data_IF_632067820140
#
_entry.id   IF_632067820140
#
_cell.length_a   1.000
_cell.length_b   1.000
_cell.length_c   1.000
_cell.angle_alpha   90.00
_cell.angle_beta   90.00
_cell.angle_gamma   90.00
#
_symmetry.space_group_name_H-M   'P 1'
#
loop_
_entity.id
_entity.type
_entity.pdbx_description
1 polymer ?
#
# COMPACT_ATOMS: atom_id res chain seq x y z
N UNK A 1 10.05 11.15 2.11
CA UNK A 1 10.33 10.68 1.18
C UNK A 1 9.99 8.97 2.47
N UNK A 2 8.63 7.49 2.22
CA UNK A 2 8.38 7.03 2.95
C UNK A 2 9.28 5.93 1.93
N UNK A 3 9.77 4.93 3.25
CA UNK A 3 10.49 3.87 3.02
C UNK A 3 9.64 2.50 3.57
N UNK A 4 9.49 1.87 3.07
CA UNK A 4 8.77 0.46 2.99
C UNK A 4 9.58 -0.70 4.02
N UNK A 5 9.70 -0.79 5.44
CA UNK A 5 9.81 -1.83 6.01
C UNK A 5 9.20 -3.01 6.25
N UNK A 6 10.15 -3.95 5.54
CA UNK A 6 8.97 -5.50 5.57
C UNK A 6 9.88 -6.50 6.90
N UNK A 7 10.81 -6.06 6.61
CA UNK A 7 11.53 -7.03 7.86
C UNK A 7 12.51 -6.07 9.01
N UNK A 8 12.92 -6.61 10.60
CA UNK A 8 13.55 -5.63 11.88
C UNK A 8 15.42 -4.74 10.46
N UNK A 9 15.70 -6.22 9.72
CA UNK A 9 16.93 -5.78 9.41
C UNK A 9 17.10 -4.74 8.69
N UNK A 10 16.23 -4.19 7.78
CA UNK A 10 16.13 -2.96 6.97
C UNK A 10 16.12 -1.44 7.81
N UNK A 11 16.09 -1.79 8.74
CA UNK A 11 15.68 -0.47 9.90
C UNK A 11 17.70 0.09 10.35
N UNK A 12 18.11 -0.45 10.27
CA UNK A 12 19.64 0.00 10.45
C UNK A 12 20.30 0.78 9.55
N UNK A 13 20.24 0.91 8.25
CA UNK A 13 20.75 1.32 6.93
C UNK A 13 19.72 2.48 7.09
N UNK A 14 18.34 2.39 6.97
CA UNK A 14 17.27 3.45 6.86
C UNK A 14 18.04 4.41 8.46
N UNK A 15 18.07 4.14 9.79
CA UNK A 15 18.32 5.36 11.01
C UNK A 15 19.40 5.86 10.88
N UNK A 16 20.71 4.50 10.12
CA UNK A 16 22.02 5.54 10.12
C UNK A 16 22.21 6.64 8.58
N UNK A 17 20.90 6.08 7.94
CA UNK A 17 20.72 7.24 6.50
C UNK A 17 20.07 8.68 7.73
N UNK A 18 19.12 8.43 8.12
CA UNK A 18 18.30 9.49 8.49
C UNK A 18 19.28 10.52 9.63
N UNK A 19 20.50 9.39 10.41
CA UNK A 19 21.17 10.19 11.39
C UNK A 19 22.13 11.03 10.62
N UNK A 20 23.12 10.55 9.45
CA UNK A 20 23.97 10.97 8.57
C UNK A 20 23.31 12.59 7.83
N UNK A 21 21.70 12.72 7.22
CA UNK A 21 20.93 13.12 6.67
C UNK A 21 21.12 14.62 7.67
N UNK A 22 20.30 14.33 9.05
CA UNK A 22 20.68 15.17 10.22
C UNK A 22 21.70 15.60 10.50
N UNK A 23 22.88 15.24 9.53
CA UNK A 23 24.39 16.07 10.27
C UNK A 23 25.07 15.42 11.70
N UNK A 24 24.37 14.34 12.48
CA UNK A 24 24.42 14.07 13.54
C UNK A 24 25.73 12.75 13.67
N UNK A 25 26.11 12.82 14.51
CA UNK A 25 27.49 11.33 14.63
C UNK A 25 27.04 10.76 15.75
N UNK A 26 27.02 9.62 15.98
CA UNK A 26 26.70 8.79 16.88
C UNK A 26 26.47 9.42 18.02
N UNK A 27 27.92 10.18 18.70
CA UNK A 27 28.26 10.66 20.02
C UNK A 27 27.07 12.16 20.34
N UNK A 28 26.54 12.23 18.91
CA UNK A 28 25.79 13.59 19.22
C UNK A 28 24.51 13.24 19.58
N UNK A 29 23.76 12.24 18.75
CA UNK A 29 22.72 11.30 19.23
C UNK A 29 22.56 10.51 20.49
N UNK A 30 23.87 10.49 20.56
CA UNK A 30 23.98 9.79 22.33
C UNK A 30 23.77 10.28 23.59
N UNK A 31 24.08 11.94 23.26
CA UNK A 31 24.43 13.03 24.29
C UNK A 31 22.71 13.46 23.96
N UNK A 32 22.31 13.69 23.11
CA UNK A 32 20.75 14.20 22.98
C UNK A 32 19.63 13.18 23.52
N UNK A 33 20.07 12.16 24.00
CA UNK A 33 19.24 10.66 24.25
C UNK A 33 19.69 10.54 25.82
N UNK A 34 20.93 11.43 26.57
CA UNK A 34 20.83 11.23 27.73
C UNK A 34 21.97 9.23 27.80
N UNK A 35 22.11 9.12 26.96
CA UNK A 35 22.95 7.49 26.59
C UNK A 35 24.63 7.97 26.53
N UNK A 36 25.33 6.40 26.63
CA UNK A 36 26.52 6.70 26.16
C UNK A 36 26.92 6.36 24.40
N UNK A 37 27.80 6.70 24.17
CA UNK A 37 27.75 6.73 22.77
C UNK A 37 27.93 5.49 22.29
N UNK A 38 28.54 4.19 23.10
CA UNK A 38 28.77 2.93 23.30
C UNK A 38 27.21 2.72 22.89
N UNK A 39 26.07 2.21 24.08
CA UNK A 39 24.81 2.16 23.90
C UNK A 39 23.60 2.76 22.74
N UNK A 40 24.62 3.96 21.87
CA UNK A 40 24.29 4.19 20.92
C UNK A 40 24.16 3.58 19.48
N UNK A 41 25.55 3.48 19.93
CA UNK A 41 26.12 2.27 18.77
C UNK A 41 25.67 1.33 18.50
N UNK A 42 25.54 0.07 19.73
CA UNK A 42 24.73 -1.10 19.81
C UNK A 42 23.36 -1.24 19.10
N UNK A 43 22.49 0.13 19.52
CA UNK A 43 20.98 0.17 19.22
C UNK A 43 21.37 0.17 17.47
N UNK A 44 22.48 0.99 17.20
CA UNK A 44 22.34 1.12 15.47
C UNK A 44 22.69 0.43 14.91
N UNK A 45 23.77 -0.50 15.55
CA UNK A 45 24.26 -1.71 14.57
C UNK A 45 23.24 -2.91 15.07
N UNK A 46 22.74 -2.61 15.50
CA UNK A 46 21.57 -4.14 15.64
C UNK A 46 19.97 -3.18 16.45
N UNK A 47 19.43 -2.72 15.83
CA UNK A 47 17.87 -1.76 15.51
C UNK A 47 16.91 -2.82 16.52
N UNK A 48 16.88 -4.16 16.03
CA UNK A 48 16.24 -5.59 16.27
C UNK A 48 16.17 -6.13 17.47
N UNK A 49 17.69 -5.48 18.17
CA UNK A 49 17.31 -6.20 19.79
C UNK A 49 16.77 -5.05 20.70
N UNK A 50 16.90 -4.00 20.22
CA UNK A 50 16.31 -2.85 20.90
C UNK A 50 14.90 -2.83 21.48
N UNK A 51 14.39 -2.31 22.11
CA UNK A 51 12.79 -2.04 22.74
C UNK A 51 12.56 -0.97 21.54
N UNK A 52 11.23 -1.38 20.83
CA UNK A 52 10.89 -0.07 20.27
C UNK A 52 10.28 0.85 20.68
N UNK A 53 10.13 0.87 22.07
CA UNK A 53 10.43 2.51 22.90
C UNK A 53 11.69 3.22 22.58
N UNK A 54 12.78 2.41 22.70
CA UNK A 54 13.83 2.95 22.63
C UNK A 54 14.37 3.51 21.10
N UNK A 55 13.60 2.52 19.80
CA UNK A 55 13.99 3.26 18.59
C UNK A 55 13.17 4.40 18.32
N UNK A 56 11.56 4.27 19.06
CA UNK A 56 11.09 5.80 18.75
C UNK A 56 11.56 6.46 19.09
N UNK A 57 12.26 6.47 20.59
CA UNK A 57 13.42 7.60 20.83
C UNK A 57 13.93 7.89 20.17
N UNK A 58 14.98 7.14 19.41
CA UNK A 58 16.04 7.94 17.96
C UNK A 58 15.42 8.26 16.65
N UNK A 59 14.08 7.97 16.44
CA UNK A 59 13.00 8.41 15.33
C UNK A 59 12.46 9.89 15.68
N UNK A 60 12.11 10.27 16.84
CA UNK A 60 11.37 11.40 17.18
C UNK A 60 12.63 12.15 17.20
N UNK A 61 14.15 12.05 17.88
CA UNK A 61 15.07 12.79 17.89
C UNK A 61 15.57 12.99 16.18
N UNK A 62 15.19 12.37 15.36
CA UNK A 62 16.06 11.82 13.77
C UNK A 62 14.76 13.03 12.74
N UNK A 63 13.27 13.60 12.87
CA UNK A 63 12.38 13.74 13.04
C UNK A 63 11.87 12.77 12.34
N UNK A 64 12.02 11.69 12.18
CA UNK A 64 11.23 10.51 11.38
C UNK A 64 10.10 9.93 12.06
N UNK A 65 8.93 10.04 10.92
CA UNK A 65 7.51 9.20 11.77
C UNK A 65 7.63 7.85 10.89
N UNK A 66 7.23 6.99 11.79
CA UNK A 66 6.77 5.54 11.50
C UNK A 66 5.48 5.20 10.88
N UNK A 67 4.90 5.34 9.80
CA UNK A 67 3.71 4.93 9.13
C UNK A 67 3.16 3.54 9.15
N UNK A 68 2.15 2.99 9.52
CA UNK A 68 1.64 1.91 9.40
C UNK A 68 0.77 1.80 8.45
N UNK A 69 0.72 0.77 7.54
CA UNK A 69 0.09 0.74 6.26
C UNK A 69 -0.42 -0.96 5.72
N UNK A 70 -1.76 -1.46 5.82
CA UNK A 70 -2.23 -2.77 5.65
C UNK A 70 -1.77 -2.68 4.05
N UNK A 71 -0.26 -4.05 3.86
CA UNK A 71 -0.57 -4.92 2.64
C UNK A 71 -1.63 -5.34 2.07
N UNK A 72 -2.86 -4.90 1.34
CA UNK A 72 -3.48 -5.86 0.34
C UNK A 72 -2.84 -6.65 -0.27
N UNK A 73 -3.07 -7.64 0.34
CA UNK A 73 -2.36 -9.01 -0.31
C UNK A 73 -3.49 -8.69 -1.88
N UNK A 74 -2.73 -8.69 -3.00
CA UNK A 74 -3.18 -8.47 -4.59
C UNK A 74 -4.06 -9.91 -4.67
N UNK A 75 -5.30 -9.80 -4.37
CA UNK A 75 -6.41 -10.38 -4.88
C UNK A 75 -5.65 -10.67 -6.18
N UNK A 76 -4.78 -11.78 -6.67
CA UNK A 76 -5.17 -12.51 -7.80
C UNK A 76 -6.02 -13.37 -7.99
N UNK A 77 -7.51 -12.52 -8.40
CA UNK A 77 -8.49 -12.95 -8.78
C UNK A 77 -8.85 -11.82 -10.01
N UNK A 78 -8.60 -13.02 -10.99
CA UNK A 78 -8.78 -12.74 -12.53
C UNK A 78 -10.28 -12.35 -12.54
N UNK A 79 -9.70 -11.39 -14.08
CA UNK A 79 -11.15 -10.98 -14.96
C UNK A 79 -12.36 -11.43 -14.85
N UNK A 80 -13.11 -10.54 -14.68
CA UNK A 80 -14.79 -10.67 -16.01
C UNK A 80 -16.00 -10.09 -14.43
N UNK A 81 -16.18 -9.00 -15.18
CA UNK A 81 -17.28 -8.32 -15.13
C UNK A 81 -17.99 -6.87 -15.72
N UNK A 82 -17.45 -6.78 -17.27
CA UNK A 82 -18.26 -6.84 -18.36
C UNK A 82 -19.33 -5.56 -17.92
N UNK A 83 -19.40 -4.64 -18.17
CA UNK A 83 -20.51 -3.62 -18.85
C UNK A 83 -19.20 -2.33 -19.57
N UNK A 84 -19.60 -2.24 -21.16
CA UNK A 84 -20.86 -1.90 -21.60
C UNK A 84 -20.58 -2.36 -23.20
N UNK A 85 -21.12 -3.00 -24.21
CA UNK A 85 -21.31 -2.83 -25.43
C UNK A 85 -22.22 -1.42 -25.57
N UNK A 86 -21.64 -0.55 -26.02
CA UNK A 86 -21.93 0.39 -26.95
C UNK A 86 -22.13 0.36 -28.25
N UNK A 87 -23.06 -0.11 -28.66
CA UNK A 87 -23.69 -0.04 -30.07
C UNK A 87 -25.12 -0.95 -29.54
N UNK A 88 -26.04 -0.85 -30.19
CA UNK A 88 -26.91 0.07 -31.11
C UNK A 88 -28.38 0.34 -30.71
N UNK A 89 -29.04 1.18 -30.70
CA UNK A 89 -30.17 1.51 -31.76
C UNK A 89 -30.51 2.66 -31.75
N UNK A 90 -30.64 3.47 -32.48
CA UNK A 90 -31.13 4.77 -33.24
C UNK A 90 -33.05 3.85 -33.36
N UNK A 91 -34.06 4.82 -32.75
CA UNK A 91 -35.01 4.82 -33.21
C UNK A 91 -35.56 4.44 -34.22
N UNK A 92 -36.14 3.90 -35.07
CA UNK A 92 -37.40 4.98 -36.78
C UNK A 92 -38.68 4.74 -36.05
N UNK A 93 -39.52 5.59 -36.06
CA UNK A 93 -41.14 5.67 -36.21
C UNK A 93 -41.29 5.30 -37.12
N UNK A 94 -42.26 4.18 -36.53
CA UNK A 94 -43.91 4.17 -36.91
C UNK A 94 -44.28 3.76 -38.40
N UNK A 95 -45.70 2.79 -38.50
CA UNK A 95 -46.35 2.93 -39.77
C UNK A 95 -46.01 2.00 -41.19
N UNK A 96 -46.34 1.18 -41.57
CA UNK A 96 -47.73 0.55 -41.99
C UNK A 96 -47.90 -0.94 -41.84
N UNK A 97 -49.46 -1.28 -41.42
CA UNK A 97 -50.60 -1.60 -42.00
C UNK A 97 -50.49 -2.87 -42.95
N UNK A 98 -51.11 -4.36 -42.10
CA UNK A 98 -52.05 -5.14 -42.55
C UNK A 98 -51.52 -5.97 -44.01
N UNK A 99 -52.21 -7.46 -44.32
CA UNK A 99 -52.43 -8.38 -43.30
C UNK A 99 -52.17 -9.65 -44.16
N UNK A 100 -52.69 -10.54 -43.38
CA UNK A 100 -52.97 -11.75 -44.03
C UNK A 100 -52.33 -13.04 -44.45
N UNK A 101 -52.03 -14.39 -44.00
CA UNK A 101 -52.90 -15.51 -43.61
C UNK A 101 -51.87 -16.26 -42.83
N UNK A 102 -52.00 -17.51 -41.82
CA UNK A 102 -53.21 -18.57 -42.40
C UNK A 102 -52.45 -19.36 -41.53
N UNK A 103 -52.98 -20.41 -40.51
CA UNK A 103 -52.99 -21.51 -40.46
C UNK A 103 -52.07 -22.09 -39.01
N UNK A 104 -52.23 -22.89 -37.89
CA UNK A 104 -52.68 -23.87 -37.36
C UNK A 104 -51.42 -24.58 -37.43
N UNK A 105 -50.38 -25.16 -36.50
CA UNK A 105 -51.25 -25.92 -35.58
C UNK A 105 -50.19 -26.34 -33.98
N UNK A 106 -50.66 -26.68 -33.10
CA UNK A 106 -50.07 -28.16 -32.23
C UNK A 106 -48.79 -28.64 -32.55
N UNK A 107 -47.96 -28.93 -31.54
CA UNK A 107 -48.60 -30.12 -30.20
C UNK A 107 -47.68 -29.93 -29.49
N UNK A 108 -47.19 -29.85 -27.91
CA UNK A 108 -46.54 -30.76 -27.11
C UNK A 108 -44.99 -31.66 -27.43
N UNK A 109 -44.51 -30.78 -26.30
CA UNK A 109 -43.72 -31.66 -25.37
C UNK A 109 -43.58 -31.17 -24.26
#
# INVERSE_FOLDING_TARGET
>A
MDYAIKTPSQLRPILQGFRKSAGLTQAAVADLLGITQQSYAQLEANPAAASVERIFKVMRLLNVDLRLSQTLAATSGESASVATPKRQRSAPAVKKVRPVTGKKNKENW
#
